data_IF_666846375162
#
_entry.id   IF_666846375162
#
_cell.length_a   1.000
_cell.length_b   1.000
_cell.length_c   1.000
_cell.angle_alpha   90.00
_cell.angle_beta   90.00
_cell.angle_gamma   90.00
#
_symmetry.space_group_name_H-M   'P 1'
#
loop_
_entity.id
_entity.type
_entity.pdbx_description
1 polymer ?
#
# COMPACT_ATOMS: atom_id res chain seq x y z
N UNK A 1 -30.36 26.33 -14.49
CA UNK A 1 -29.53 26.30 -15.89
C UNK A 1 -28.47 24.95 -15.75
N UNK A 2 -27.47 25.51 -15.23
CA UNK A 2 -26.44 24.71 -14.96
C UNK A 2 -26.76 22.89 -14.43
N UNK A 3 -27.25 23.20 -13.68
CA UNK A 3 -27.85 21.61 -13.30
C UNK A 3 -28.64 20.94 -14.01
N UNK A 4 -29.42 21.40 -15.24
CA UNK A 4 -29.97 20.54 -16.08
C UNK A 4 -28.75 19.79 -17.05
N UNK A 5 -28.14 20.93 -17.50
CA UNK A 5 -26.94 20.89 -18.71
C UNK A 5 -26.22 19.55 -17.81
N UNK A 6 -25.83 19.98 -16.74
CA UNK A 6 -25.36 18.64 -15.79
C UNK A 6 -25.99 17.32 -15.92
N UNK A 7 -27.24 17.11 -15.61
CA UNK A 7 -27.79 16.17 -16.07
C UNK A 7 -27.96 15.47 -17.40
N UNK A 8 -28.25 16.13 -18.39
CA UNK A 8 -28.22 16.31 -19.27
C UNK A 8 -26.95 15.58 -19.99
N UNK A 9 -25.69 16.01 -19.35
CA UNK A 9 -24.43 15.34 -19.67
C UNK A 9 -24.24 13.95 -19.34
N UNK A 10 -24.52 13.96 -17.84
CA UNK A 10 -24.23 12.58 -17.24
C UNK A 10 -24.88 11.63 -17.90
N UNK A 11 -26.63 12.00 -18.45
CA UNK A 11 -27.14 10.71 -19.02
C UNK A 11 -26.47 10.47 -20.67
N UNK A 12 -26.33 11.55 -20.93
CA UNK A 12 -25.42 10.65 -22.39
C UNK A 12 -23.54 10.90 -22.47
N UNK A 13 -23.37 10.90 -21.40
CA UNK A 13 -22.02 10.07 -20.92
C UNK A 13 -21.84 8.67 -20.20
N UNK A 14 -23.40 8.23 -19.49
CA UNK A 14 -23.29 6.97 -19.87
C UNK A 14 -22.87 6.01 -20.57
N UNK A 15 -22.88 6.37 -21.80
CA UNK A 15 -22.36 5.53 -22.58
C UNK A 15 -21.00 5.36 -23.07
N UNK A 16 -20.40 4.93 -22.49
CA UNK A 16 -18.82 4.74 -21.95
C UNK A 16 -17.69 5.06 -22.87
N UNK A 17 -18.37 4.84 -24.35
CA UNK A 17 -18.07 5.65 -26.16
C UNK A 17 -17.81 6.93 -26.01
N UNK A 18 -17.89 7.66 -25.32
CA UNK A 18 -17.77 9.18 -25.44
C UNK A 18 -16.82 10.28 -24.34
N UNK A 19 -16.74 9.11 -23.59
CA UNK A 19 -15.84 10.01 -22.67
C UNK A 19 -14.09 9.82 -23.13
N UNK A 20 -14.01 8.86 -23.98
CA UNK A 20 -12.58 9.17 -24.51
C UNK A 20 -12.28 10.69 -25.79
N UNK A 21 -13.39 11.05 -26.16
CA UNK A 21 -13.13 12.55 -27.12
C UNK A 21 -13.30 13.99 -26.18
N UNK A 22 -13.45 13.94 -24.81
CA UNK A 22 -13.23 14.90 -23.90
C UNK A 22 -11.76 15.35 -23.60
N UNK A 23 -11.19 16.59 -23.31
CA UNK A 23 -10.21 17.09 -23.19
C UNK A 23 -9.78 16.60 -21.35
N UNK A 24 -8.97 15.78 -21.47
CA UNK A 24 -8.65 15.29 -20.05
C UNK A 24 -8.86 16.48 -19.00
N UNK A 25 -8.61 17.53 -18.62
CA UNK A 25 -8.88 18.46 -17.87
C UNK A 25 -10.20 18.97 -18.08
N UNK A 26 -11.10 18.39 -18.87
CA UNK A 26 -12.59 18.74 -18.75
C UNK A 26 -13.64 17.52 -18.09
N UNK A 27 -13.07 15.96 -18.68
CA UNK A 27 -13.00 14.89 -17.70
C UNK A 27 -12.80 14.70 -16.57
N UNK A 28 -11.57 15.22 -15.95
CA UNK A 28 -11.32 15.77 -14.21
C UNK A 28 -12.46 16.45 -13.51
N UNK A 29 -12.67 17.81 -14.19
CA UNK A 29 -13.61 18.72 -13.67
C UNK A 29 -14.93 18.64 -14.04
N UNK A 30 -15.63 17.37 -14.83
CA UNK A 30 -16.48 16.54 -14.57
C UNK A 30 -17.26 15.89 -13.89
N UNK A 31 -16.56 14.91 -13.88
CA UNK A 31 -16.76 13.51 -13.28
C UNK A 31 -16.13 13.43 -11.96
N UNK A 32 -14.99 14.48 -11.94
CA UNK A 32 -14.56 14.45 -10.18
C UNK A 32 -13.74 12.91 -10.06
N UNK A 33 -12.67 12.09 -10.72
CA UNK A 33 -12.69 11.33 -10.61
C UNK A 33 -12.33 10.79 -9.66
N UNK A 34 -11.27 11.45 -8.97
CA UNK A 34 -10.77 11.22 -7.34
C UNK A 34 -11.72 11.82 -6.21
N UNK A 35 -13.35 11.30 -6.72
CA UNK A 35 -14.10 11.73 -5.55
C UNK A 35 -14.26 10.61 -5.11
N UNK A 36 -14.56 10.36 -3.46
CA UNK A 36 -14.20 9.59 -2.40
C UNK A 36 -15.87 9.15 -2.06
N UNK A 37 -16.13 8.25 -1.75
CA UNK A 37 -17.07 7.29 -0.96
C UNK A 37 -17.06 6.79 0.03
N UNK A 38 -17.45 7.30 1.35
CA UNK A 38 -17.87 6.32 2.23
C UNK A 38 -18.74 5.29 2.43
N UNK A 39 -17.79 3.79 2.86
CA UNK A 39 -18.42 2.90 2.65
C UNK A 39 -18.47 2.04 4.43
N UNK A 40 -19.67 1.62 4.54
CA UNK A 40 -19.61 1.28 6.01
C UNK A 40 -19.57 -0.24 5.70
N UNK A 41 -18.46 -0.98 5.97
CA UNK A 41 -18.15 -2.49 6.31
C UNK A 41 -18.13 -3.47 7.30
N UNK A 42 -17.97 -4.51 7.30
CA UNK A 42 -17.68 -5.60 8.70
C UNK A 42 -16.33 -5.16 9.30
N UNK A 43 -14.84 -4.70 8.41
CA UNK A 43 -14.02 -4.64 8.58
C UNK A 43 -13.32 -3.33 9.42
N UNK A 44 -15.06 -2.15 8.89
CA UNK A 44 -14.79 -0.99 9.28
C UNK A 44 -15.20 0.33 8.16
N UNK A 45 -14.56 1.43 8.49
CA UNK A 45 -15.58 2.16 7.68
C UNK A 45 -13.98 2.80 6.30
N UNK A 46 -14.50 2.85 5.64
CA UNK A 46 -13.34 3.26 4.54
C UNK A 46 -13.98 4.41 3.32
N UNK A 47 -13.03 5.65 3.31
CA UNK A 47 -13.61 6.52 1.81
C UNK A 47 -13.12 5.77 0.92
N UNK A 48 -13.06 5.39 -0.61
CA UNK A 48 -12.20 4.79 -1.39
C UNK A 48 -13.32 5.45 -2.85
N UNK A 49 -12.51 5.36 -3.54
CA UNK A 49 -12.55 6.16 -5.08
C UNK A 49 -13.59 5.27 -5.30
N UNK A 50 -15.10 6.36 -5.82
CA UNK A 50 -16.56 5.97 -6.31
C UNK A 50 -16.25 5.41 -7.55
N UNK A 51 -15.03 5.60 -8.60
CA UNK A 51 -15.16 5.95 -10.00
C UNK A 51 -13.81 4.17 -10.42
N UNK A 52 -13.29 3.95 -9.42
CA UNK A 52 -12.28 2.93 -9.52
C UNK A 52 -12.79 1.21 -10.03
N UNK A 53 -13.18 1.00 -10.91
CA UNK A 53 -14.48 -0.11 -11.08
C UNK A 53 -13.70 -1.42 -11.19
N UNK A 54 -12.47 -0.96 -11.34
CA UNK A 54 -11.43 -2.73 -11.65
C UNK A 54 -10.43 -2.51 -10.65
N UNK A 55 -10.30 -1.64 -9.45
CA UNK A 55 -9.49 -1.83 -8.28
C UNK A 55 -10.08 -2.83 -7.45
N UNK A 56 -9.03 -3.70 -7.57
CA UNK A 56 -9.47 -5.37 -6.58
C UNK A 56 -9.66 -4.98 -5.42
N UNK A 57 -8.71 -4.36 -4.57
CA UNK A 57 -8.45 -3.88 -3.23
C UNK A 57 -9.81 -3.19 -2.79
N UNK A 58 -10.18 -2.23 -3.69
CA UNK A 58 -11.76 -1.94 -3.11
C UNK A 58 -12.72 -2.21 -3.45
N UNK A 59 -12.86 -2.99 -4.38
CA UNK A 59 -13.98 -4.16 -4.67
C UNK A 59 -14.03 -5.18 -3.60
N UNK A 60 -12.63 -5.41 -3.02
CA UNK A 60 -13.15 -6.37 -1.82
C UNK A 60 -13.55 -5.98 -1.07
N UNK A 61 -12.81 -4.76 -0.09
CA UNK A 61 -13.08 -3.85 0.81
C UNK A 61 -14.89 -3.39 0.73
N UNK A 62 -15.35 -2.81 -0.31
CA UNK A 62 -16.90 -2.68 -0.54
C UNK A 62 -17.79 -3.52 -0.49
N UNK A 63 -17.25 -4.82 -0.56
CA UNK A 63 -17.94 -6.62 -0.12
C UNK A 63 -17.54 -7.29 0.37
N UNK A 64 -17.37 -6.39 1.75
CA UNK A 64 -17.11 -6.89 2.73
C UNK A 64 -15.82 -8.23 3.05
N UNK A 65 -15.14 -8.38 1.61
CA UNK A 65 -14.17 -9.08 1.78
C UNK A 65 -12.42 -8.35 2.58
N UNK A 66 -11.89 -9.34 3.28
CA UNK A 66 -10.55 -8.80 3.53
C UNK A 66 -9.54 -9.28 2.07
N UNK A 67 -8.97 -8.10 1.58
CA UNK A 67 -7.93 -8.46 0.62
C UNK A 67 -6.97 -8.89 1.58
N UNK A 68 -6.62 -10.23 0.79
CA UNK A 68 -5.19 -10.88 1.51
C UNK A 68 -5.47 -11.63 2.97
N UNK A 69 -6.74 -11.64 3.04
CA UNK A 69 -7.28 -12.70 4.41
C UNK A 69 -6.63 -13.59 4.34
N UNK A 70 -6.18 -14.50 3.94
CA UNK A 70 -4.93 -15.70 3.99
C UNK A 70 -3.41 -15.08 4.76
N UNK A 71 -3.04 -13.62 4.44
CA UNK A 71 -2.22 -13.23 5.17
C UNK A 71 -2.42 -12.57 6.83
N UNK A 72 -3.84 -11.85 6.62
CA UNK A 72 -4.16 -11.14 7.84
C UNK A 72 -4.31 -12.42 8.91
N UNK A 73 -4.96 -13.64 8.32
CA UNK A 73 -4.63 -14.95 9.55
C UNK A 73 -3.32 -15.39 10.01
N UNK A 74 -2.38 -15.18 9.18
CA UNK A 74 -1.39 -15.32 9.44
C UNK A 74 -0.70 -14.49 10.51
N UNK A 75 -0.76 -12.93 10.18
CA UNK A 75 0.10 -11.70 10.58
C UNK A 75 -0.69 -11.84 12.24
N UNK A 76 -1.94 -12.04 12.40
CA UNK A 76 -2.87 -12.11 13.52
C UNK A 76 -2.02 -12.95 14.50
N UNK A 77 -1.49 -13.98 14.59
CA UNK A 77 -0.97 -14.84 15.03
C UNK A 77 0.25 -14.60 15.83
N UNK A 78 0.91 -13.52 15.41
CA UNK A 78 2.45 -13.03 15.69
C UNK A 78 2.05 -11.95 16.57
N UNK A 79 0.89 -11.07 16.25
CA UNK A 79 0.78 -9.53 16.54
C UNK A 79 0.30 -9.92 18.28
N UNK A 80 1.12 -8.77 18.84
CA UNK A 80 0.74 -9.03 20.27
C UNK A 80 0.09 -8.20 21.12
N UNK A 81 -0.04 -8.10 22.81
CA UNK A 81 -0.57 -6.41 22.66
C UNK A 81 0.78 -5.87 23.73
N UNK A 82 0.15 -4.60 23.65
CA UNK A 82 1.10 -3.32 23.73
C UNK A 82 2.37 -3.62 23.09
N UNK A 83 1.96 -3.68 21.59
CA UNK A 83 3.01 -3.87 20.32
C UNK A 83 3.56 -2.88 19.61
N UNK A 84 4.22 -2.75 18.44
CA UNK A 84 3.80 -2.16 17.37
C UNK A 84 3.97 -3.00 16.02
N UNK A 85 3.27 -2.68 15.35
CA UNK A 85 3.04 -4.13 13.63
C UNK A 85 3.72 -2.46 12.49
N UNK A 86 4.24 -3.05 11.70
CA UNK A 86 4.92 -2.51 10.31
C UNK A 86 3.88 -2.88 9.41
N UNK A 87 3.52 -2.01 8.48
CA UNK A 87 2.49 -2.40 7.37
C UNK A 87 3.38 -1.44 6.08
N UNK A 88 4.03 -1.88 5.75
CA UNK A 88 5.10 -1.20 4.41
C UNK A 88 3.89 -2.06 3.08
N UNK A 89 3.65 -0.58 2.54
CA UNK A 89 2.88 -0.83 1.08
C UNK A 89 0.95 -1.07 2.17
N UNK A 90 0.58 0.03 2.88
CA UNK A 90 -0.56 -0.19 3.24
C UNK A 90 -2.01 -0.16 2.62
N UNK A 91 -1.89 0.88 1.02
CA UNK A 91 -2.58 0.88 0.03
C UNK A 91 -3.58 1.76 1.00
N UNK A 92 -5.15 1.70 0.56
CA UNK A 92 -6.37 2.06 1.60
C UNK A 92 -6.62 1.39 3.17
N UNK A 93 -5.91 1.24 3.56
CA UNK A 93 -5.09 0.98 5.30
C UNK A 93 -5.88 -0.36 5.25
N UNK A 94 -6.69 -1.36 4.92
CA UNK A 94 -7.71 -2.20 5.36
C UNK A 94 -6.89 -3.08 6.48
N UNK A 95 -5.93 -3.71 6.15
CA UNK A 95 -4.93 -4.41 7.18
C UNK A 95 -3.80 -3.71 8.04
N UNK A 96 -3.56 -2.39 7.99
CA UNK A 96 -3.21 -1.97 9.08
C UNK A 96 -4.44 -1.14 9.84
N UNK A 97 -5.68 -1.26 9.81
CA UNK A 97 -6.97 -0.93 10.50
C UNK A 97 -6.92 -2.30 11.84
N UNK A 98 -7.11 -3.60 10.36
CA UNK A 98 -7.42 -4.88 11.27
C UNK A 98 -6.59 -4.80 12.02
N UNK A 99 -4.75 -4.99 11.49
CA UNK A 99 -3.68 -5.50 12.63
C UNK A 99 -4.04 -4.25 13.88
N UNK A 100 -4.23 -3.00 14.26
CA UNK A 100 -4.41 -2.40 15.29
C UNK A 100 -5.76 -3.02 15.86
N UNK A 101 -6.64 -3.76 15.35
CA UNK A 101 -7.91 -3.89 16.52
C UNK A 101 -7.94 -5.39 16.61
N UNK A 102 -6.85 -6.20 16.22
CA UNK A 102 -6.12 -7.18 16.97
C UNK A 102 -6.06 -7.97 18.03
N UNK A 103 -5.29 -6.65 18.62
CA UNK A 103 -4.48 -7.13 20.19
C UNK A 103 -5.08 -5.70 20.94
N UNK A 104 -4.94 -5.64 22.41
CA UNK A 104 -4.76 -4.36 23.04
C UNK A 104 -3.54 -3.39 23.21
N UNK A 105 -4.04 -2.40 22.97
CA UNK A 105 -2.83 -1.40 22.82
C UNK A 105 -1.69 -1.71 21.61
N UNK A 106 -2.08 -1.70 20.48
CA UNK A 106 -1.29 -1.89 19.22
C UNK A 106 -1.39 -0.61 18.78
N UNK A 107 0.25 -0.52 18.28
CA UNK A 107 0.33 0.77 17.58
C UNK A 107 0.90 0.49 15.63
N UNK A 108 0.42 0.75 15.15
CA UNK A 108 0.27 0.63 13.30
C UNK A 108 0.85 1.81 12.50
N UNK A 109 2.19 1.38 12.40
CA UNK A 109 2.93 2.52 11.34
C UNK A 109 2.82 2.08 10.00
N UNK A 110 1.81 2.61 9.19
CA UNK A 110 1.21 2.69 7.88
C UNK A 110 2.11 3.03 6.88
N UNK A 111 3.05 2.60 5.84
CA UNK A 111 3.85 3.29 5.10
C UNK A 111 2.92 3.47 4.00
N UNK A 112 2.81 4.36 2.89
CA UNK A 112 2.14 4.53 1.71
C UNK A 112 2.86 5.48 0.50
N UNK A 113 3.77 5.10 -0.70
CA UNK A 113 3.76 5.87 -1.33
C UNK A 113 3.63 6.76 -2.40
N UNK A 114 2.35 6.55 -2.73
CA UNK A 114 1.38 7.14 -3.57
C UNK A 114 0.44 8.15 -2.44
N UNK A 115 0.82 9.45 -2.91
CA UNK A 115 0.25 10.24 -2.09
C UNK A 115 -1.43 10.52 -2.34
N UNK A 116 -1.50 10.09 -3.42
CA UNK A 116 -3.21 10.03 -3.42
C UNK A 116 -3.84 9.02 -2.57
N UNK A 117 -3.19 8.04 -2.38
CA UNK A 117 -3.18 7.10 -1.65
C UNK A 117 -3.11 6.97 -0.08
N UNK A 118 -2.27 7.70 0.26
CA UNK A 118 -1.71 8.27 1.48
C UNK A 118 -3.22 9.13 2.31
N UNK A 119 -3.50 9.76 1.29
CA UNK A 119 -4.25 11.69 1.63
C UNK A 119 -5.65 10.15 1.80
N UNK A 120 -6.08 9.27 1.50
CA UNK A 120 -7.27 7.90 1.49
C UNK A 120 -6.94 7.23 2.88
N UNK A 121 -5.53 6.65 3.06
CA UNK A 121 -5.23 5.92 3.52
C UNK A 121 -5.44 6.91 5.28
N UNK A 122 -5.38 7.96 4.98
CA UNK A 122 -5.03 8.86 6.64
C UNK A 122 -6.86 9.03 6.73
N UNK A 123 -7.39 9.19 6.18
CA UNK A 123 -8.86 9.44 6.55
C UNK A 123 -9.22 8.27 6.63
N UNK A 124 -8.99 7.44 6.73
CA UNK A 124 -9.65 5.55 6.84
C UNK A 124 -8.70 5.34 8.18
N UNK A 125 -7.62 5.51 8.63
CA UNK A 125 -7.25 5.85 9.57
C UNK A 125 -8.15 6.53 10.79
N UNK A 126 -8.30 7.60 10.50
CA UNK A 126 -9.28 8.81 11.09
C UNK A 126 -10.66 8.06 11.46
N UNK A 127 -11.66 7.48 10.40
CA UNK A 127 -12.60 7.36 10.66
C UNK A 127 -13.04 6.31 11.34
N UNK A 128 -12.28 5.55 11.42
CA UNK A 128 -12.16 4.47 12.19
C UNK A 128 -11.05 4.29 13.69
N UNK A 129 -11.08 5.84 13.91
CA UNK A 129 -10.44 6.03 15.74
C UNK A 129 -9.30 4.84 15.83
N UNK A 130 -8.78 4.16 15.15
CA UNK A 130 -7.44 3.14 15.41
C UNK A 130 -6.12 3.88 15.91
N UNK A 131 -5.56 3.13 16.47
CA UNK A 131 -4.19 3.46 17.26
C UNK A 131 -2.95 3.30 15.64
N UNK A 132 -3.04 3.77 14.66
CA UNK A 132 -2.29 3.46 13.39
C UNK A 132 -1.71 5.26 12.61
N UNK A 133 -0.73 5.46 12.55
CA UNK A 133 0.22 6.04 11.79
C UNK A 133 0.29 6.35 10.45
N UNK A 134 0.06 7.12 9.51
CA UNK A 134 -0.23 7.00 8.07
C UNK A 134 1.28 7.86 8.04
N UNK A 135 2.50 7.13 6.76
CA UNK A 135 3.55 7.87 6.12
C UNK A 135 3.87 7.94 5.02
N UNK A 136 3.78 8.81 4.23
CA UNK A 136 3.98 9.05 2.93
C UNK A 136 5.60 8.90 2.75
N UNK A 137 5.98 7.67 2.57
CA UNK A 137 7.46 7.55 2.02
C UNK A 137 7.17 5.82 0.83
N UNK A 138 8.73 6.33 0.35
CA UNK A 138 9.01 5.16 -0.10
C UNK A 138 10.16 4.38 0.77
N UNK A 139 9.70 3.36 1.13
CA UNK A 139 10.78 2.37 1.56
C UNK A 139 11.32 1.68 1.34
N UNK A 140 13.07 2.01 1.57
CA UNK A 140 13.92 1.36 0.51
C UNK A 140 15.39 1.48 1.57
N UNK A 141 16.73 0.75 0.84
CA UNK A 141 17.79 0.94 1.60
C UNK A 141 18.55 2.36 1.71
N UNK A 142 17.69 3.17 1.31
CA UNK A 142 18.72 4.86 1.11
C UNK A 142 17.76 5.28 1.97
N UNK A 143 18.23 6.83 2.05
CA UNK A 143 17.53 8.19 2.50
C UNK A 143 17.91 9.51 2.20
N UNK A 144 17.14 10.05 2.70
CA UNK A 144 17.64 11.58 2.11
C UNK A 144 17.71 11.78 0.47
N UNK A 145 16.95 10.81 0.02
CA UNK A 145 16.51 11.33 -1.63
C UNK A 145 15.60 11.14 -2.31
N UNK A 146 14.63 11.38 -3.07
CA UNK A 146 13.35 11.75 -3.73
C UNK A 146 13.58 10.69 -4.94
N UNK A 147 12.55 9.83 -5.20
CA UNK A 147 12.29 9.01 -6.40
C UNK A 147 10.92 9.45 -6.72
N UNK A 148 10.34 9.57 -7.98
CA UNK A 148 9.67 9.54 -8.55
C UNK A 148 8.51 8.07 -8.74
N UNK A 149 7.74 8.22 -8.42
CA UNK A 149 6.83 7.31 -9.00
C UNK A 149 5.64 7.93 -9.26
N UNK A 150 5.13 6.81 -10.37
CA UNK A 150 4.21 6.90 -11.41
C UNK A 150 2.03 6.98 -10.76
N UNK A 151 2.27 8.56 -11.20
CA UNK A 151 0.76 8.44 -10.51
C UNK A 151 0.24 8.18 -10.95
N UNK A 152 -1.38 6.98 -10.49
CA UNK A 152 -2.60 6.57 -11.46
C UNK A 152 -3.30 7.59 -12.31
N UNK A 153 -2.58 7.58 -13.82
CA UNK A 153 -3.82 7.82 -14.71
C UNK A 153 -5.19 7.39 -15.05
N UNK A 154 -5.89 8.63 -15.50
CA UNK A 154 -7.31 7.72 -16.14
C UNK A 154 -7.53 6.96 -16.95
N UNK A 155 -5.98 6.51 -17.56
CA UNK A 155 -6.27 4.97 -18.52
C UNK A 155 -6.08 3.70 -17.36
N UNK A 156 -5.41 4.36 -16.40
CA UNK A 156 -5.51 3.36 -14.85
C UNK A 156 -6.45 2.64 -13.92
N UNK A 157 -7.24 3.16 -14.37
CA UNK A 157 -8.25 2.98 -13.85
C UNK A 157 -8.43 1.41 -12.95
N UNK A 158 -7.05 0.53 -13.19
CA UNK A 158 -7.58 -0.81 -12.91
C UNK A 158 -6.96 -1.28 -11.84
N UNK A 159 -6.42 -0.21 -10.91
CA UNK A 159 -5.62 -0.54 -9.31
C UNK A 159 -4.77 0.47 -9.44
N UNK A 160 -5.38 0.75 -7.94
CA UNK A 160 -4.15 1.43 -7.82
C UNK A 160 -3.46 0.91 -6.46
N UNK A 161 -3.55 -0.29 -6.34
CA UNK A 161 -2.74 -0.89 -5.43
C UNK A 161 -1.77 -1.58 -6.49
N UNK A 162 -1.40 -1.95 -7.44
CA UNK A 162 -0.29 -1.71 -8.46
C UNK A 162 0.78 -1.20 -9.10
N UNK A 163 0.47 -0.03 -8.63
CA UNK A 163 1.20 0.69 -9.24
C UNK A 163 2.83 0.68 -8.46
N UNK A 164 3.26 0.33 -9.69
CA UNK A 164 5.17 0.19 -9.10
C UNK A 164 5.68 1.39 -9.25
N UNK A 165 6.81 1.66 -8.05
CA UNK A 165 8.03 2.51 -8.01
C UNK A 165 8.37 2.51 -9.60
N UNK A 166 7.91 3.16 -11.18
CA UNK A 166 8.69 3.56 -12.01
C UNK A 166 9.81 4.42 -11.62
N UNK A 167 10.85 4.45 -11.83
CA UNK A 167 12.09 5.18 -11.51
C UNK A 167 12.11 6.26 -12.82
N UNK A 168 11.36 7.44 -13.29
CA UNK A 168 11.35 8.25 -14.50
C UNK A 168 12.77 8.48 -14.89
N UNK A 169 13.36 8.33 -15.81
CA UNK A 169 14.24 8.75 -16.43
C UNK A 169 14.39 9.89 -17.71
N UNK A 170 12.92 10.58 -17.80
CA UNK A 170 12.25 11.44 -18.44
C UNK A 170 11.55 12.41 -17.47
N UNK A 171 12.42 13.87 -17.98
CA UNK A 171 11.64 15.22 -17.22
C UNK A 171 10.69 15.66 -17.78
N UNK A 172 9.89 15.02 -19.03
CA UNK A 172 8.86 15.28 -19.96
C UNK A 172 7.13 14.49 -19.48
N UNK A 173 7.30 13.71 -18.29
CA UNK A 173 6.08 12.95 -18.17
C UNK A 173 5.01 13.37 -16.64
N UNK A 174 4.22 14.04 -16.95
CA UNK A 174 3.59 15.22 -16.20
C UNK A 174 2.79 14.26 -15.20
N UNK A 175 3.32 12.75 -15.39
CA UNK A 175 2.34 11.67 -14.70
C UNK A 175 3.08 11.24 -13.13
N UNK A 176 4.16 11.61 -13.12
CA UNK A 176 5.03 11.61 -11.75
C UNK A 176 4.85 12.25 -10.48
N UNK A 177 5.07 11.68 -9.59
CA UNK A 177 4.93 12.67 -7.87
C UNK A 177 6.61 12.11 -7.18
N UNK A 178 7.07 13.37 -6.80
CA UNK A 178 8.37 12.97 -6.19
C UNK A 178 7.75 12.50 -4.62
N UNK A 179 8.37 11.56 -4.04
CA UNK A 179 8.34 11.31 -2.92
C UNK A 179 9.72 10.82 -2.54
N UNK A 180 9.84 11.54 -1.15
CA UNK A 180 11.11 11.25 0.03
C UNK A 180 11.17 9.30 0.11
N UNK A 181 12.28 9.20 -0.28
CA UNK A 181 13.16 7.63 0.55
C UNK A 181 13.38 7.62 1.85
N UNK A 182 12.84 6.68 2.92
CA UNK A 182 13.62 6.20 3.66
C UNK A 182 13.44 5.23 4.29
N UNK A 183 14.44 4.88 5.39
CA UNK A 183 15.10 3.39 5.90
C UNK A 183 14.10 3.40 6.91
N UNK A 184 13.11 2.10 7.57
CA UNK A 184 12.53 1.81 8.50
C UNK A 184 13.66 2.01 9.58
N UNK A 185 15.20 1.88 9.63
CA UNK A 185 15.88 2.14 10.70
C UNK A 185 16.44 3.60 11.21
N UNK A 186 15.85 4.17 10.33
CA UNK A 186 15.44 6.08 10.59
C UNK A 186 14.72 6.47 11.43
N UNK A 187 13.27 5.17 11.36
CA UNK A 187 12.70 5.84 12.86
C UNK A 187 12.62 5.32 14.36
N UNK A 188 11.98 5.51 15.31
CA UNK A 188 12.04 4.84 16.05
C UNK A 188 11.17 4.27 16.94
N UNK A 189 11.60 3.68 17.79
CA UNK A 189 9.95 2.84 17.87
C UNK A 189 9.15 2.70 19.65
N UNK A 190 8.75 3.20 20.10
CA UNK A 190 8.16 3.20 21.61
C UNK A 190 8.57 1.61 22.03
N UNK A 191 7.33 0.95 21.22
CA UNK A 191 7.04 -0.67 21.62
C UNK A 191 7.86 -1.31 21.01
N UNK A 192 8.43 -2.62 21.64
CA UNK A 192 8.47 -3.82 20.45
C UNK A 192 7.76 -4.09 19.85
N UNK A 193 8.58 -4.09 18.20
CA UNK A 193 7.66 -4.69 17.29
C UNK A 193 7.12 -6.38 16.85
N UNK A 194 5.77 -6.35 16.70
CA UNK A 194 5.79 -7.73 16.90
C UNK A 194 5.64 -8.44 15.72
N UNK A 195 5.27 -7.66 14.97
CA UNK A 195 5.42 -7.83 13.48
C UNK A 195 6.23 -6.53 12.49
N UNK A 196 6.36 -7.21 10.89
CA UNK A 196 6.70 -6.59 9.89
C UNK A 196 6.01 -7.35 8.72
N UNK A 197 4.58 -6.36 8.04
CA UNK A 197 4.01 -7.01 6.62
C UNK A 197 4.47 -6.04 5.60
N UNK A 198 5.27 -6.30 4.51
CA UNK A 198 6.26 -5.97 3.70
C UNK A 198 5.41 -6.71 2.18
N UNK A 199 4.70 -5.55 1.37
CA UNK A 199 4.54 -5.84 -0.29
C UNK A 199 4.15 -4.16 -0.60
N UNK A 200 5.22 -3.46 -1.36
CA UNK A 200 5.90 -2.44 -2.11
C UNK A 200 5.95 -2.65 -3.16
N UNK A 201 5.55 -3.79 -4.21
CA UNK A 201 5.43 -3.93 -5.14
C UNK A 201 7.08 -3.98 -5.81
N UNK A 202 7.82 -4.76 -5.43
CA UNK A 202 9.56 -4.94 -6.02
C UNK A 202 10.68 -4.75 -5.00
N UNK A 203 10.10 -3.45 -4.11
CA UNK A 203 10.85 -3.02 -3.44
C UNK A 203 11.64 -3.70 -1.91
N UNK A 204 10.52 -4.77 -1.93
CA UNK A 204 10.39 -5.70 -0.41
C UNK A 204 11.98 -6.08 -0.13
N UNK A 205 13.00 -6.48 -0.78
CA UNK A 205 14.23 -6.92 -0.90
C UNK A 205 14.95 -5.55 -0.35
N UNK A 206 14.63 -4.17 -0.89
CA UNK A 206 15.13 -2.97 -0.48
C UNK A 206 14.62 -2.43 0.78
N UNK A 207 13.28 -2.57 0.74
CA UNK A 207 12.63 -2.47 2.04
C UNK A 207 13.54 -3.16 3.52
N UNK A 208 13.51 -4.51 3.17
CA UNK A 208 14.36 -5.36 4.10
C UNK A 208 15.84 -5.35 4.51
N UNK A 209 16.45 -4.81 3.31
CA UNK A 209 17.87 -4.06 3.75
C UNK A 209 18.11 -2.81 4.18
N UNK A 210 16.98 -1.77 4.28
CA UNK A 210 16.68 -0.51 4.77
C UNK A 210 16.40 -0.51 6.62
N UNK A 211 16.03 -2.37 6.87
CA UNK A 211 15.31 -2.60 8.33
C UNK A 211 16.18 -3.38 9.35
N UNK A 212 17.27 -3.51 8.42
CA UNK A 212 18.49 -4.52 9.15
C UNK A 212 18.26 -4.55 10.50
N UNK A 213 19.05 -3.04 11.30
CA UNK A 213 19.30 -2.71 12.29
C UNK A 213 17.87 -2.93 13.23
N UNK A 214 16.43 -2.47 12.80
CA UNK A 214 15.36 -3.10 13.39
C UNK A 214 15.02 -4.32 13.74
N UNK A 215 15.49 -5.35 12.93
CA UNK A 215 15.19 -6.30 12.71
C UNK A 215 15.91 -7.43 13.45
N UNK A 216 17.49 -6.68 13.50
CA UNK A 216 17.51 -7.79 14.53
C UNK A 216 17.77 -6.88 16.22
N UNK A 217 17.44 -5.96 16.50
CA UNK A 217 16.84 -5.22 17.48
C UNK A 217 15.53 -6.08 17.87
N UNK A 218 14.44 -5.72 17.30
CA UNK A 218 12.85 -6.75 17.76
C UNK A 218 13.13 -7.98 17.26
N UNK A 219 13.80 -8.91 16.50
CA UNK A 219 13.34 -9.74 16.14
C UNK A 219 11.93 -10.53 15.71
N UNK A 220 11.09 -10.22 15.03
CA UNK A 220 10.06 -9.77 15.06
C UNK A 220 9.85 -10.62 13.53
N UNK A 221 9.02 -11.38 13.81
CA UNK A 221 8.19 -12.20 12.54
C UNK A 221 8.27 -11.17 11.21
N UNK A 222 8.32 -11.74 9.81
CA UNK A 222 8.69 -10.70 8.79
C UNK A 222 7.64 -11.54 7.43
N UNK A 223 6.64 -10.77 7.18
CA UNK A 223 5.97 -11.40 5.85
C UNK A 223 6.15 -10.20 4.60
N UNK A 224 6.60 -10.56 3.69
CA UNK A 224 6.66 -10.31 2.30
C UNK A 224 6.64 -10.61 1.26
N UNK A 225 6.22 -9.90 0.06
CA UNK A 225 6.47 -10.25 -1.37
C UNK A 225 7.59 -10.30 -1.77
N UNK A 226 7.43 -11.46 -2.81
CA UNK A 226 8.50 -11.94 -3.81
C UNK A 226 7.70 -12.06 -5.15
N UNK A 227 7.31 -11.13 -6.22
CA UNK A 227 7.40 -11.07 -7.57
C UNK A 227 8.14 -11.10 -8.42
N UNK A 228 8.55 -12.66 -9.28
CA UNK A 228 9.49 -12.71 -10.55
C UNK A 228 9.45 -11.47 -11.21
N UNK A 229 8.52 -11.30 -11.62
CA UNK A 229 8.30 -10.12 -12.59
C UNK A 229 8.83 -8.86 -12.42
N UNK A 230 8.84 -8.47 -11.24
CA UNK A 230 9.35 -7.08 -10.37
C UNK A 230 10.77 -7.03 -10.43
N UNK A 231 11.29 -8.61 -10.30
CA UNK A 231 13.06 -8.81 -10.21
C UNK A 231 13.71 -9.03 -11.35
N UNK A 232 13.06 -9.44 -12.47
CA UNK A 232 13.63 -8.84 -13.63
C UNK A 232 14.16 -7.46 -13.74
N UNK A 233 13.22 -6.35 -13.46
CA UNK A 233 13.67 -4.96 -13.99
C UNK A 233 14.47 -4.54 -12.68
N UNK A 234 14.37 -4.86 -11.57
CA UNK A 234 15.08 -4.45 -10.80
C UNK A 234 16.78 -4.83 -10.47
N UNK A 235 16.14 -6.45 -11.02
CA UNK A 235 17.86 -7.31 -11.05
C UNK A 235 18.35 -7.72 -9.78
N UNK A 236 17.24 -8.56 -9.13
CA UNK A 236 17.37 -9.20 -8.03
C UNK A 236 16.61 -10.60 -8.33
N UNK A 237 16.95 -11.44 -7.69
CA UNK A 237 16.30 -13.18 -7.51
C UNK A 237 15.86 -13.56 -6.37
N UNK A 238 15.21 -14.59 -6.37
CA UNK A 238 14.78 -15.33 -4.50
C UNK A 238 16.00 -15.66 -3.70
N UNK A 239 17.39 -15.96 -4.53
CA UNK A 239 18.51 -16.54 -4.02
C UNK A 239 19.09 -15.46 -3.12
N UNK A 240 18.88 -13.30 -3.89
CA UNK A 240 19.16 -12.59 -3.07
C UNK A 240 18.67 -12.45 -1.51
N UNK A 241 17.24 -12.63 -1.73
CA UNK A 241 16.17 -12.92 -0.39
C UNK A 241 16.93 -14.26 0.27
N UNK A 242 16.96 -15.19 0.02
CA UNK A 242 17.60 -15.85 0.88
C UNK A 242 18.86 -16.04 1.59
N UNK A 243 19.87 -15.04 0.62
CA UNK A 243 21.30 -15.06 1.30
C UNK A 243 21.16 -13.64 2.55
N UNK A 244 19.98 -12.91 2.31
CA UNK A 244 19.77 -11.97 3.15
C UNK A 244 19.04 -12.36 4.61
N UNK A 245 18.17 -13.00 4.43
CA UNK A 245 17.70 -14.48 5.15
C UNK A 245 18.47 -14.45 5.93
N UNK A 246 19.75 -15.44 5.66
CA UNK A 246 20.49 -15.91 6.45
C UNK A 246 21.34 -14.94 6.40
N UNK A 247 22.15 -13.81 6.16
CA UNK A 247 22.32 -12.95 6.89
C UNK A 247 21.65 -12.24 8.19
N UNK A 248 20.42 -12.36 8.84
CA UNK A 248 19.68 -11.53 9.55
C UNK A 248 19.35 -12.69 10.64
N UNK A 249 19.95 -13.74 10.11
CA UNK A 249 19.77 -14.95 11.10
C UNK A 249 18.04 -15.51 11.70
N UNK A 250 17.85 -15.66 9.86
CA UNK A 250 16.48 -15.95 10.02
C UNK A 250 16.33 -17.14 9.05
N UNK A 251 14.84 -17.42 9.25
CA UNK A 251 14.47 -18.90 7.53
C UNK A 251 13.49 -18.58 7.87
N UNK A 252 13.58 -19.20 6.44
CA UNK A 252 11.92 -19.15 5.80
C UNK A 252 11.17 -20.20 6.54
N UNK A 253 9.61 -20.13 7.18
CA UNK A 253 9.24 -20.59 7.77
C UNK A 253 8.13 -21.74 7.15
N UNK A 254 7.31 -20.64 6.40
CA UNK A 254 6.29 -20.61 4.83
C UNK A 254 6.13 -19.92 4.07
N UNK A 255 5.99 -20.67 2.86
CA UNK A 255 5.38 -20.03 1.31
C UNK A 255 4.09 -19.91 1.65
N UNK A 256 3.42 -18.34 2.10
CA UNK A 256 1.74 -18.64 2.19
C UNK A 256 1.10 -18.82 1.28
N UNK A 257 1.70 -17.86 -0.35
CA UNK A 257 0.47 -18.12 -1.24
C UNK A 257 1.97 -18.02 -2.98
N UNK A 258 1.42 -18.05 -3.89
CA UNK A 258 2.41 -17.73 -4.94
C UNK A 258 3.81 -17.05 -4.68
N UNK A 259 3.36 -15.88 -4.19
CA UNK A 259 4.28 -14.52 -3.82
C UNK A 259 4.23 -14.19 -2.02
N UNK A 260 4.01 -14.70 -0.87
CA UNK A 260 4.38 -14.12 -0.01
C UNK A 260 4.71 -15.50 0.72
N UNK A 261 6.08 -14.75 1.39
CA UNK A 261 6.67 -15.50 2.39
C UNK A 261 6.80 -15.02 3.87
N UNK A 262 6.62 -16.00 5.03
CA UNK A 262 6.76 -15.72 6.21
C UNK A 262 8.63 -16.13 6.48
N UNK A 263 9.12 -15.03 7.18
CA UNK A 263 10.39 -15.44 7.47
C UNK A 263 10.45 -15.27 9.62
N UNK A 264 11.13 -15.98 10.43
CA UNK A 264 11.28 -15.71 11.70
C UNK A 264 12.46 -16.25 12.26
N UNK A 265 13.36 -15.16 13.18
CA UNK A 265 14.57 -15.17 13.84
C UNK A 265 14.47 -16.62 14.12
N UNK A 266 16.29 -17.63 13.82
CA UNK A 266 16.83 -18.51 14.27
C UNK A 266 16.57 -18.60 15.81
#
# INVERSE_FOLDING_TARGET
MLNFIRNIIKKFLASKRYLYFLPKFLRLKIFNIRRLKLYNTKTGKYYLPQYAYKDIIRDSIINDIIFDDHIYRIAKEYIKPNSTVLDLGSNFGQLGILFSKTEQNVDVYCYEASKYIFDILKKNIEINQVSAKAFNYIISDQSGIKMKIKTATLKDYNTYGSNKVEIANDDFDNNFEEVEVKKIDDFTFDKKISLMKIDIQGYDLMALKGSIKTILKHKMPIIFEYTPEFSEELKYTFADFENFIDEINYYVVKKIDYYNYLILPK
#
